data_IF_952432676957
#
_entry.id   IF_952432676957
#
_cell.length_a   1.000
_cell.length_b   1.000
_cell.length_c   1.000
_cell.angle_alpha   90.00
_cell.angle_beta   90.00
_cell.angle_gamma   90.00
#
_symmetry.space_group_name_H-M   'P 1'
#
loop_
_entity.id
_entity.type
_entity.pdbx_description
1 polymer ?
#
# COMPACT_ATOMS: atom_id res chain seq x y z
N UNK A 1 37.37 -3.95 -6.65
CA UNK A 1 36.63 -5.21 -6.49
C UNK A 1 35.37 -4.44 -5.98
N UNK A 2 34.20 -4.24 -6.49
CA UNK A 2 32.87 -3.32 -5.85
C UNK A 2 32.40 -4.77 -5.58
N UNK A 3 32.26 -5.11 -3.77
CA UNK A 3 31.69 -6.14 -3.87
C UNK A 3 30.35 -6.20 -3.48
N UNK A 4 29.75 -6.97 -4.79
CA UNK A 4 28.25 -7.01 -4.91
C UNK A 4 27.15 -7.42 -3.79
N UNK A 5 27.83 -7.58 -2.76
CA UNK A 5 27.24 -8.58 -1.49
C UNK A 5 26.80 -7.06 -0.76
N UNK A 6 27.37 -5.51 -0.85
CA UNK A 6 27.04 -4.55 -0.08
C UNK A 6 25.32 -3.60 -1.04
N UNK A 7 25.17 -4.00 -1.92
CA UNK A 7 23.81 -3.54 -2.62
C UNK A 7 22.58 -3.78 -2.31
N UNK A 8 23.17 -5.11 -1.86
CA UNK A 8 21.69 -5.84 -1.96
C UNK A 8 21.23 -6.30 -0.54
N UNK A 9 22.34 -5.74 0.86
CA UNK A 9 21.95 -5.90 2.22
C UNK A 9 20.75 -4.77 2.22
N UNK A 10 20.66 -3.72 2.10
CA UNK A 10 19.82 -2.39 2.51
C UNK A 10 18.44 -2.89 1.29
N UNK A 11 18.63 -3.24 0.55
CA UNK A 11 17.16 -3.93 0.09
C UNK A 11 16.18 -5.26 0.32
N UNK A 12 17.44 -5.85 0.93
CA UNK A 12 16.87 -7.17 1.87
C UNK A 12 16.48 -6.97 3.07
N UNK A 13 16.87 -6.01 4.01
CA UNK A 13 16.22 -5.24 5.05
C UNK A 13 15.46 -4.93 5.03
N UNK A 14 15.10 -3.67 4.26
CA UNK A 14 13.86 -3.23 3.34
C UNK A 14 12.75 -4.12 3.40
N UNK A 15 12.90 -4.98 2.83
CA UNK A 15 11.94 -6.18 2.20
C UNK A 15 11.99 -7.47 3.60
N UNK A 16 12.70 -7.61 4.53
CA UNK A 16 12.45 -7.83 5.80
C UNK A 16 11.48 -7.08 6.62
N UNK A 17 12.06 -5.91 7.01
CA UNK A 17 11.24 -4.78 7.45
C UNK A 17 10.25 -4.65 7.23
N UNK A 18 9.70 -4.76 6.13
CA UNK A 18 8.01 -4.40 5.51
C UNK A 18 7.36 -5.58 5.73
N UNK A 19 7.84 -6.90 5.51
CA UNK A 19 7.05 -8.15 5.29
C UNK A 19 7.12 -8.04 6.78
N UNK A 20 8.11 -7.93 7.83
CA UNK A 20 8.11 -8.49 9.36
C UNK A 20 6.80 -7.78 10.17
N UNK A 21 7.01 -6.19 9.60
CA UNK A 21 5.66 -5.09 10.25
C UNK A 21 4.48 -4.93 9.85
N UNK A 22 4.37 -5.49 8.63
CA UNK A 22 3.13 -6.17 8.09
C UNK A 22 2.43 -7.58 8.78
N UNK A 23 2.82 -8.21 9.23
CA UNK A 23 2.90 -9.56 9.53
C UNK A 23 2.80 -9.22 11.43
N UNK A 24 3.30 -8.29 11.73
CA UNK A 24 3.13 -8.00 13.39
C UNK A 24 1.80 -7.01 13.40
N UNK A 25 1.46 -6.17 12.33
CA UNK A 25 0.54 -5.46 12.42
C UNK A 25 -0.72 -6.70 12.48
N UNK A 26 -0.76 -7.12 11.66
CA UNK A 26 -2.18 -8.63 11.13
C UNK A 26 -2.20 -9.25 12.70
N UNK A 27 -0.86 -9.94 13.50
CA UNK A 27 -0.69 -11.19 14.40
C UNK A 27 -1.63 -9.89 15.49
N UNK A 28 -1.24 -8.55 15.79
CA UNK A 28 -1.65 -7.92 16.62
C UNK A 28 -3.25 -7.31 16.65
N UNK A 29 -3.94 -7.24 15.44
CA UNK A 29 -4.94 -7.34 15.47
C UNK A 29 -6.22 -8.48 16.35
N UNK A 30 -6.76 -7.92 17.15
CA UNK A 30 -8.11 -8.71 17.92
C UNK A 30 -9.24 -9.10 16.71
N UNK A 31 -8.77 -9.66 15.90
CA UNK A 31 -9.76 -10.42 14.19
C UNK A 31 -9.65 -11.76 13.92
N UNK A 32 -10.50 -11.98 13.40
CA UNK A 32 -10.56 -13.24 12.67
C UNK A 32 -9.37 -13.60 11.89
N UNK A 33 -8.90 -15.04 11.74
CA UNK A 33 -7.78 -15.46 10.58
C UNK A 33 -8.31 -14.45 9.46
N UNK A 34 -9.48 -14.62 8.71
CA UNK A 34 -9.95 -13.64 7.39
C UNK A 34 -9.17 -12.08 7.54
N UNK A 35 -9.64 -11.60 8.73
CA UNK A 35 -9.54 -10.24 8.90
C UNK A 35 -8.12 -9.95 8.72
N UNK A 36 -7.35 -10.20 9.78
CA UNK A 36 -5.99 -10.28 9.70
C UNK A 36 -5.07 -10.89 8.64
N UNK A 37 -5.59 -11.38 7.69
CA UNK A 37 -4.78 -11.89 6.20
C UNK A 37 -5.25 -10.70 5.40
N UNK A 38 -6.07 -10.30 5.93
CA UNK A 38 -6.97 -9.22 4.62
C UNK A 38 -5.77 -7.81 4.92
N UNK A 39 -5.65 -7.37 6.37
CA UNK A 39 -4.89 -6.31 7.28
C UNK A 39 -3.67 -6.64 6.57
N UNK A 40 -3.28 -7.46 6.63
CA UNK A 40 -1.74 -8.21 6.55
C UNK A 40 -1.48 -7.67 4.62
N UNK A 41 -2.52 -8.11 4.31
CA UNK A 41 -2.49 -7.48 2.29
C UNK A 41 -2.03 -6.15 2.42
N UNK A 42 -2.82 -5.69 3.43
CA UNK A 42 -3.29 -3.90 3.34
C UNK A 42 -1.60 -3.55 3.73
N UNK A 43 -1.13 -3.68 4.94
CA UNK A 43 -0.36 -3.34 5.39
C UNK A 43 0.87 -3.41 4.47
N UNK A 44 0.76 -4.60 3.79
CA UNK A 44 2.24 -5.35 2.99
C UNK A 44 2.01 -4.13 1.47
N UNK A 45 1.05 -3.89 1.38
CA UNK A 45 0.83 -3.14 0.15
C UNK A 45 0.71 -1.77 0.28
N UNK A 46 0.66 -0.83 1.55
CA UNK A 46 0.97 0.38 1.83
C UNK A 46 2.26 0.47 1.59
N UNK A 47 3.07 -0.54 2.39
CA UNK A 47 5.21 0.17 2.18
C UNK A 47 5.29 0.72 0.49
N UNK A 48 4.96 -0.34 -0.55
CA UNK A 48 5.24 -0.12 -1.52
C UNK A 48 4.97 1.43 -2.01
N UNK A 49 3.84 1.53 -1.94
CA UNK A 49 2.57 3.02 -2.15
C UNK A 49 3.45 3.94 -1.46
N UNK A 50 4.06 3.69 -0.34
CA UNK A 50 4.67 5.19 0.23
C UNK A 50 5.97 5.37 -0.41
N UNK A 51 7.03 4.09 -0.87
CA UNK A 51 8.20 4.66 -1.42
C UNK A 51 7.79 4.92 -2.69
N UNK A 52 6.67 4.57 -3.28
CA UNK A 52 6.56 5.05 -4.48
C UNK A 52 6.35 6.52 -4.91
N UNK A 53 5.20 6.76 -3.93
CA UNK A 53 5.16 8.35 -3.73
C UNK A 53 6.07 9.18 -2.98
N UNK A 54 7.29 8.50 -2.46
CA UNK A 54 8.07 9.12 -1.87
C UNK A 54 9.61 9.46 -2.98
N UNK A 55 9.50 8.33 -4.05
CA UNK A 55 10.34 8.69 -5.12
C UNK A 55 9.36 9.35 -6.28
N UNK A 56 8.10 9.60 -6.75
CA UNK A 56 7.24 10.69 -7.18
C UNK A 56 7.67 11.72 -6.81
N UNK A 57 8.14 12.39 -5.76
CA UNK A 57 8.39 13.59 -4.53
C UNK A 57 9.79 13.76 -5.16
N UNK A 58 10.21 12.96 -4.98
CA UNK A 58 11.98 13.57 -5.84
C UNK A 58 12.21 13.14 -6.98
N UNK A 59 11.44 13.19 -7.48
CA UNK A 59 11.63 12.78 -9.45
C UNK A 59 12.48 11.77 -9.82
N UNK A 60 12.23 10.59 -8.86
CA UNK A 60 13.53 9.55 -9.47
C UNK A 60 12.35 8.37 -9.69
N UNK A 61 12.74 7.95 -11.20
CA UNK A 61 11.92 6.70 -11.38
C UNK A 61 12.70 5.58 -11.33
N UNK A 62 12.58 4.76 -10.13
CA UNK A 62 13.65 3.62 -10.03
C UNK A 62 12.31 2.18 -10.07
N UNK A 63 10.81 2.66 -10.66
CA UNK A 63 9.94 1.48 -10.75
C UNK A 63 9.63 1.57 -11.72
N UNK A 64 9.54 0.98 -13.01
CA UNK A 64 8.78 0.71 -14.38
C UNK A 64 7.88 1.14 -14.42
N UNK A 65 6.99 1.58 -15.06
CA UNK A 65 5.79 1.97 -15.42
C UNK A 65 4.44 1.42 -15.14
N UNK A 66 4.88 -0.03 -15.53
CA UNK A 66 4.08 -1.51 -15.28
C UNK A 66 3.70 -1.89 -14.19
N UNK A 67 4.70 -1.57 -13.39
CA UNK A 67 4.73 -2.22 -11.50
C UNK A 67 4.34 -1.14 -10.81
N UNK A 68 4.26 0.18 -11.56
CA UNK A 68 3.45 2.00 -10.58
C UNK A 68 2.06 1.44 -11.28
N UNK A 69 1.52 0.82 -12.51
CA UNK A 69 0.30 0.79 -12.36
C UNK A 69 -0.20 -0.49 -11.64
N UNK A 70 0.21 -1.77 -11.81
CA UNK A 70 0.07 -2.63 -10.44
C UNK A 70 -0.37 -2.65 -9.37
N UNK A 71 0.73 -1.75 -8.49
CA UNK A 71 0.84 -1.33 -7.53
C UNK A 71 -0.56 -0.43 -7.36
N UNK A 72 -0.82 0.27 -8.59
CA UNK A 72 -1.95 1.35 -8.62
C UNK A 72 -3.25 0.18 -7.93
N UNK A 73 -3.33 -0.06 -8.76
CA UNK A 73 -4.93 -0.90 -9.33
C UNK A 73 -4.80 -1.99 -7.77
N UNK A 74 -3.84 -2.94 -7.69
CA UNK A 74 -3.52 -3.34 -6.75
C UNK A 74 -4.41 -2.53 -5.16
N UNK A 75 -3.92 -1.82 -4.86
CA UNK A 75 -3.38 -0.78 -3.82
C UNK A 75 -5.11 -0.27 -3.66
N UNK A 76 -5.57 0.07 -4.54
CA UNK A 76 -6.82 0.35 -4.59
C UNK A 76 -8.36 -0.64 -4.57
N UNK A 77 -8.05 -2.16 -5.09
CA UNK A 77 -8.77 -3.18 -4.99
C UNK A 77 -8.87 -3.73 -3.47
N UNK A 78 -7.52 -4.08 -2.53
CA UNK A 78 -6.87 -4.13 -1.30
C UNK A 78 -8.33 -2.98 -0.71
N UNK A 79 -8.04 -1.91 -0.85
CA UNK A 79 -8.95 -0.59 -0.02
C UNK A 79 -10.18 -1.07 -0.09
N UNK A 80 -10.61 -1.55 -0.71
CA UNK A 80 -12.38 -1.93 -1.21
C UNK A 80 -12.32 -3.18 -0.42
N UNK A 81 -11.50 -4.06 -0.94
CA UNK A 81 -11.94 -5.14 0.00
C UNK A 81 -12.01 -5.31 1.36
N UNK A 82 -10.48 -4.80 1.94
CA UNK A 82 -10.13 -4.06 3.55
C UNK A 82 -11.66 -3.46 4.24
N UNK A 83 -12.12 -2.56 3.04
CA UNK A 83 -13.66 -1.64 3.45
C UNK A 83 -14.77 -2.34 3.23
N UNK A 84 -14.94 -3.48 2.38
CA UNK A 84 -16.15 -4.13 2.14
C UNK A 84 -16.59 -5.36 3.04
N UNK A 85 -15.30 -5.80 3.26
CA UNK A 85 -15.35 -7.13 4.39
C UNK A 85 -15.85 -7.28 5.44
N UNK A 86 -15.67 -6.10 6.54
CA UNK A 86 -16.41 -6.00 7.61
C UNK A 86 -17.92 -5.64 7.53
N UNK A 87 -18.24 -5.19 6.34
CA UNK A 87 -19.85 -4.60 6.18
C UNK A 87 -20.67 -5.99 5.59
N UNK A 88 -20.21 -6.97 4.95
CA UNK A 88 -20.70 -8.23 4.94
C UNK A 88 -20.51 -9.42 6.18
N UNK A 89 -19.60 -8.84 7.13
CA UNK A 89 -19.21 -10.21 8.31
C UNK A 89 -20.39 -9.62 9.11
N UNK A 90 -20.28 -8.19 9.66
CA UNK A 90 -20.99 -7.66 10.80
C UNK A 90 -22.20 -7.32 9.98
N UNK A 91 -23.17 -7.81 9.12
CA UNK A 91 -24.12 -6.64 8.32
C UNK A 91 -25.26 -7.23 9.27
N UNK A 92 -25.49 -8.01 9.83
CA UNK A 92 -26.23 -7.96 11.29
C UNK A 92 -26.11 -7.15 12.42
N UNK A 93 -25.05 -6.61 12.62
CA UNK A 93 -24.59 -5.70 13.69
C UNK A 93 -25.15 -4.09 12.97
N UNK A 94 -25.11 -3.33 14.01
CA UNK A 94 -25.29 -2.08 13.53
C UNK A 94 -23.68 -1.29 13.13
N UNK A 95 -23.77 -1.00 12.14
CA UNK A 95 -22.51 -0.41 11.52
C UNK A 95 -22.68 1.49 11.76
N UNK A 96 -21.53 1.79 12.25
CA UNK A 96 -21.29 2.96 13.02
C UNK A 96 -21.77 3.79 11.72
N UNK A 97 -22.46 4.83 11.67
CA UNK A 97 -23.08 5.71 10.85
C UNK A 97 -21.90 6.17 9.59
N UNK A 98 -20.89 6.82 10.81
CA UNK A 98 -19.62 7.47 9.99
C UNK A 98 -18.48 6.47 9.22
N UNK A 99 -18.98 5.26 9.46
CA UNK A 99 -18.08 4.07 8.49
C UNK A 99 -18.40 4.40 7.02
N UNK A 100 -19.65 4.22 6.08
CA UNK A 100 -19.73 4.74 4.82
C UNK A 100 -18.88 5.83 5.05
N UNK A 101 -18.86 7.42 5.57
CA UNK A 101 -18.04 8.57 5.05
C UNK A 101 -16.65 8.16 4.94
N UNK A 102 -15.98 7.90 6.16
CA UNK A 102 -14.82 7.74 6.31
C UNK A 102 -13.94 6.29 4.80
N UNK A 103 -14.81 5.28 4.79
CA UNK A 103 -14.83 4.25 3.53
C UNK A 103 -14.96 5.24 2.21
N UNK A 104 -15.73 6.26 2.00
CA UNK A 104 -15.78 7.23 0.99
C UNK A 104 -14.80 7.96 0.58
N UNK A 105 -14.21 8.66 1.91
CA UNK A 105 -13.05 9.41 2.17
C UNK A 105 -11.42 8.32 1.52
N UNK A 106 -11.76 7.52 2.07
CA UNK A 106 -10.54 6.41 1.88
C UNK A 106 -10.09 6.03 0.38
N UNK A 107 -11.57 5.79 -0.12
CA UNK A 107 -11.13 5.10 -1.92
C UNK A 107 -11.06 6.60 -2.39
N UNK A 108 -11.34 7.48 -2.36
CA UNK A 108 -11.40 9.01 -2.92
C UNK A 108 -9.33 9.19 -2.72
N UNK A 109 -8.87 9.21 -1.61
CA UNK A 109 -7.73 9.22 -0.90
C UNK A 109 -6.67 8.65 -1.85
N UNK A 110 -7.08 7.28 -1.80
CA UNK A 110 -6.53 6.11 -2.39
C UNK A 110 -6.26 6.11 -3.98
N UNK A 111 -7.81 6.44 -4.49
CA UNK A 111 -7.62 7.07 -6.24
C UNK A 111 -6.78 8.16 -6.85
N UNK A 112 -6.63 9.26 -5.76
CA UNK A 112 -5.70 10.28 -5.77
C UNK A 112 -4.55 9.68 -5.65
N UNK A 113 -4.01 8.91 -5.07
CA UNK A 113 -2.81 8.52 -4.41
C UNK A 113 -2.22 7.53 -5.98
N UNK A 114 -2.97 6.93 -6.14
CA UNK A 114 -2.97 5.89 -7.36
C UNK A 114 -3.04 6.63 -9.05
N UNK A 115 -3.52 7.81 -8.71
CA UNK A 115 -3.09 8.91 -9.78
C UNK A 115 -1.89 9.34 -10.25
N UNK A 116 -1.73 9.95 -8.69
CA UNK A 116 -0.46 10.53 -8.83
C UNK A 116 0.79 9.39 -8.98
N UNK A 117 1.14 8.08 -8.48
CA UNK A 117 1.80 7.09 -9.01
C UNK A 117 2.16 6.63 -10.36
N UNK A 118 1.00 7.02 -10.92
CA UNK A 118 1.14 6.52 -12.57
C UNK A 118 1.56 7.67 -13.45
N UNK A 119 1.17 9.17 -12.76
CA UNK A 119 1.58 9.91 -14.03
C UNK A 119 2.95 10.16 -14.04
N UNK A 120 2.96 9.85 -15.28
CA UNK A 120 4.78 9.72 -15.54
C UNK A 120 5.65 11.24 -15.40
N UNK A 121 4.85 12.41 -15.48
CA UNK A 121 5.56 13.61 -15.25
C UNK A 121 5.81 13.95 -14.16
N UNK A 122 5.62 13.48 -12.46
CA UNK A 122 5.72 13.23 -11.58
C UNK A 122 7.48 12.70 -11.36
N UNK A 123 7.82 11.91 -12.41
CA UNK A 123 8.91 11.53 -12.05
C UNK A 123 10.27 11.62 -13.33
N UNK A 124 9.96 13.21 -14.31
CA UNK A 124 10.84 13.72 -15.23
C UNK A 124 11.16 15.03 -14.26
N UNK A 125 11.58 15.13 -13.05
CA UNK A 125 11.55 16.23 -12.22
C UNK A 125 12.90 16.40 -11.94
N UNK A 126 14.10 15.52 -11.96
CA UNK A 126 15.05 15.43 -11.66
C UNK A 126 16.56 15.79 -12.47
N UNK A 127 15.94 16.01 -13.76
CA UNK A 127 16.99 16.65 -14.56
C UNK A 127 17.24 17.74 -14.81
N UNK A 128 17.88 18.19 -14.25
CA UNK A 128 18.70 20.09 -13.97
C UNK A 128 19.55 19.67 -13.51
#
# INVERSE_FOLDING_TARGET
MRDNNYTSSPFILLLLLTVVSALMYALGMVASISEQVIGFLASLTNYPIVITLFLSFKGVDLLGRNVRKVLAVWFVLITILEGLYPIFLYANQEIPSDYYTLLSLQILLNLYIAKVITDERNFIKGSH
#
